data_IF_572476260173
#
_entry.id   IF_572476260173
#
_cell.length_a   1.000
_cell.length_b   1.000
_cell.length_c   1.000
_cell.angle_alpha   90.00
_cell.angle_beta   90.00
_cell.angle_gamma   90.00
#
_symmetry.space_group_name_H-M   'P 1'
#
loop_
_entity.id
_entity.type
_entity.pdbx_description
1 polymer ?
#
# COMPACT_ATOMS: atom_id res chain seq x y z
N UNK A 1 5.33 22.87 -14.17
CA UNK A 1 5.40 22.21 -13.44
C UNK A 1 4.47 21.07 -13.80
N UNK A 2 4.52 19.81 -14.05
CA UNK A 2 4.71 18.53 -13.66
C UNK A 2 3.69 18.68 -11.98
N UNK A 3 2.63 18.13 -11.87
CA UNK A 3 2.39 18.04 -10.81
C UNK A 3 2.88 16.82 -10.10
N UNK A 4 3.79 16.79 -8.72
CA UNK A 4 3.79 16.25 -7.91
C UNK A 4 2.53 15.06 -7.11
N UNK A 5 3.19 13.71 -7.64
CA UNK A 5 2.31 12.93 -6.65
C UNK A 5 2.63 13.10 -5.35
N UNK A 6 1.22 13.32 -4.40
CA UNK A 6 1.85 13.31 -2.89
C UNK A 6 1.13 11.42 -2.52
N UNK A 7 1.93 11.28 -2.86
CA UNK A 7 1.76 9.50 -2.11
C UNK A 7 1.97 9.81 -0.58
N UNK A 8 2.28 8.89 0.04
CA UNK A 8 2.27 8.94 1.56
C UNK A 8 1.23 7.77 1.95
N UNK A 9 1.87 7.04 3.09
CA UNK A 9 1.36 6.09 4.02
C UNK A 9 0.62 6.86 4.81
N UNK A 10 -0.33 5.92 5.75
CA UNK A 10 -1.78 6.59 5.89
C UNK A 10 -2.09 5.42 7.22
N UNK A 11 -2.35 5.84 8.63
CA UNK A 11 -3.02 4.75 9.57
C UNK A 11 -1.82 4.19 10.31
N UNK A 12 -2.83 3.77 11.48
CA UNK A 12 -1.69 3.40 12.57
C UNK A 12 -1.30 2.21 12.17
N UNK A 13 -1.60 1.28 11.54
CA UNK A 13 -0.80 0.23 11.03
C UNK A 13 0.19 0.55 10.21
N UNK A 14 0.33 1.19 9.57
CA UNK A 14 1.67 2.08 9.00
C UNK A 14 2.60 2.53 9.97
N UNK A 15 1.92 3.21 10.92
CA UNK A 15 2.69 3.97 11.82
C UNK A 15 3.98 2.49 12.51
N UNK A 16 2.55 1.67 12.99
CA UNK A 16 3.76 0.42 14.00
C UNK A 16 4.49 -0.52 13.00
N UNK A 17 4.47 -0.23 11.87
CA UNK A 17 5.09 -0.42 11.22
C UNK A 17 6.37 0.48 10.36
N UNK A 18 6.48 1.74 10.91
CA UNK A 18 7.31 2.41 10.91
C UNK A 18 7.42 2.84 9.10
N UNK A 19 6.44 3.17 8.84
CA UNK A 19 5.98 3.33 7.42
C UNK A 19 5.50 5.11 7.03
N UNK A 20 6.00 5.53 7.25
CA UNK A 20 6.20 7.17 7.15
C UNK A 20 6.68 7.71 5.63
N UNK A 21 5.60 8.71 5.67
CA UNK A 21 5.90 9.72 4.29
C UNK A 21 5.75 9.29 2.97
N UNK A 22 6.71 9.18 2.08
CA UNK A 22 6.80 8.51 0.58
C UNK A 22 6.88 7.48 0.60
N UNK A 23 6.03 6.88 -0.26
CA UNK A 23 5.45 5.47 -0.53
C UNK A 23 6.94 5.12 -1.41
N UNK A 24 7.66 3.79 -1.22
CA UNK A 24 9.04 3.19 -1.78
C UNK A 24 7.86 2.49 -2.11
N UNK A 25 8.16 1.64 -3.42
CA UNK A 25 7.23 1.43 -4.69
C UNK A 25 7.78 -0.14 -4.34
N UNK A 26 8.96 -0.67 -3.93
CA UNK A 26 9.52 -1.94 -3.81
C UNK A 26 8.39 -2.57 -2.46
N UNK A 27 8.74 -1.16 -1.57
CA UNK A 27 8.19 -2.05 -0.04
C UNK A 27 6.66 -1.84 -0.06
N UNK A 28 5.79 -1.21 -1.27
CA UNK A 28 4.98 -1.40 -1.09
C UNK A 28 4.30 -2.34 -2.24
N UNK A 29 5.09 -3.36 -2.91
CA UNK A 29 4.56 -4.16 -3.85
C UNK A 29 4.59 -5.41 -2.59
N UNK A 30 6.40 -5.49 -1.63
CA UNK A 30 5.78 -6.75 -0.95
C UNK A 30 4.79 -6.65 0.10
N UNK A 31 4.13 -5.42 0.28
CA UNK A 31 3.16 -5.36 1.68
C UNK A 31 1.88 -5.97 0.65
N UNK A 32 1.34 -5.85 -0.69
CA UNK A 32 0.46 -6.57 -1.85
C UNK A 32 0.66 -7.85 -1.60
N UNK A 33 1.98 -8.61 -1.69
CA UNK A 33 2.10 -9.97 -2.10
C UNK A 33 1.91 -10.41 -0.78
N UNK A 34 1.94 -9.56 0.98
CA UNK A 34 1.66 -10.00 2.21
C UNK A 34 3.14 -9.89 3.10
N UNK A 35 4.05 -9.72 2.68
CA UNK A 35 5.07 -9.36 3.25
C UNK A 35 5.34 -8.26 3.93
N UNK A 36 5.58 -8.14 5.05
CA UNK A 36 5.46 -6.89 5.77
C UNK A 36 7.14 -6.52 6.14
N UNK A 37 7.15 -5.17 6.86
CA UNK A 37 8.92 -4.83 6.76
C UNK A 37 9.01 -5.37 8.08
N UNK A 38 8.21 -5.44 9.09
CA UNK A 38 9.00 -6.04 10.23
C UNK A 38 9.18 -7.76 10.36
N UNK A 39 9.08 -8.63 8.86
CA UNK A 39 9.49 -9.33 8.34
C UNK A 39 8.40 -10.71 8.78
N UNK A 40 6.72 -10.49 9.14
CA UNK A 40 5.88 -10.83 9.11
C UNK A 40 5.69 -11.29 7.66
N UNK A 41 5.12 -12.58 7.32
CA UNK A 41 5.27 -13.26 5.86
C UNK A 41 3.32 -13.82 6.05
N UNK A 42 2.51 -13.07 5.18
CA UNK A 42 0.98 -13.97 5.18
C UNK A 42 0.61 -14.10 3.45
N UNK A 43 1.81 -14.12 2.93
CA UNK A 43 1.91 -14.78 1.92
C UNK A 43 1.09 -16.64 1.89
N UNK A 44 0.64 -16.33 0.99
CA UNK A 44 0.46 -18.06 0.69
C UNK A 44 -0.04 -18.57 -0.27
N UNK A 45 0.97 -19.50 -0.79
CA UNK A 45 1.02 -20.25 -2.32
C UNK A 45 0.58 -21.39 -2.08
N UNK A 46 0.01 -21.44 -3.11
CA UNK A 46 -0.84 -22.50 -3.68
C UNK A 46 -0.66 -22.46 -5.11
N UNK A 47 -0.28 -23.62 -5.79
CA UNK A 47 -0.31 -23.99 -7.41
C UNK A 47 0.37 -23.18 -7.80
N UNK A 48 1.97 -22.57 -7.45
CA UNK A 48 2.63 -21.99 -7.21
C UNK A 48 2.72 -20.44 -7.26
N UNK A 49 1.28 -20.12 -6.84
CA UNK A 49 0.51 -18.54 -7.12
C UNK A 49 0.55 -18.10 -5.93
N UNK A 50 0.57 -17.12 -5.48
CA UNK A 50 -0.13 -16.30 -4.30
C UNK A 50 -1.16 -16.19 -4.02
N UNK A 51 -2.11 -16.80 -3.13
CA UNK A 51 -3.45 -16.43 -3.10
C UNK A 51 -3.90 -15.35 -1.91
N UNK A 52 -2.82 -14.93 -1.21
CA UNK A 52 -3.22 -13.56 -0.75
C UNK A 52 -3.96 -12.27 -1.31
N UNK A 53 -4.85 -11.91 -0.03
CA UNK A 53 -5.45 -10.73 -1.19
C UNK A 53 -4.60 -9.69 -1.26
N UNK A 54 -3.92 -8.63 -2.19
CA UNK A 54 -3.90 -7.83 -2.12
C UNK A 54 -4.00 -6.52 -1.35
N UNK A 55 -4.92 -6.49 -1.21
CA UNK A 55 -5.77 -5.45 -0.57
C UNK A 55 -7.24 -4.69 -1.25
N UNK A 56 -7.79 -3.92 -0.85
CA UNK A 56 -8.63 -3.15 -1.14
C UNK A 56 -8.45 -1.57 -2.39
N UNK A 57 -8.55 -1.07 -2.99
CA UNK A 57 -8.47 0.32 -3.86
C UNK A 57 -9.91 1.20 -3.09
N UNK A 58 -9.50 2.15 -2.83
CA UNK A 58 -10.97 3.14 -2.10
C UNK A 58 -10.45 4.33 -2.70
N UNK A 59 -11.21 4.58 -3.92
CA UNK A 59 -11.06 5.76 -4.77
C UNK A 59 -11.91 6.58 -4.56
N UNK A 60 -11.05 8.07 -3.82
CA UNK A 60 -12.16 8.83 -3.69
C UNK A 60 -11.74 10.05 -4.74
N UNK A 61 -12.89 10.47 -5.19
CA UNK A 61 -13.16 11.09 -6.61
C UNK A 61 -14.11 12.87 -6.31
N UNK A 62 -12.83 13.26 -6.42
CA UNK A 62 -13.66 14.97 -5.85
C UNK A 62 -14.78 15.51 -6.49
N UNK A 63 -15.72 16.10 -6.21
CA UNK A 63 -16.86 16.78 -7.87
C UNK A 63 -16.06 17.55 -8.54
N UNK A 64 -16.59 17.61 -9.37
CA UNK A 64 -16.08 18.09 -10.76
C UNK A 64 -16.10 19.76 -10.40
N UNK A 65 -16.90 20.47 -9.89
CA UNK A 65 -16.97 21.80 -9.40
C UNK A 65 -16.89 21.68 -7.85
N UNK A 66 -15.32 22.14 -7.61
CA UNK A 66 -14.87 22.46 -5.88
C UNK A 66 -15.16 24.00 -6.27
N UNK A 67 -15.53 24.07 -4.93
CA UNK A 67 -15.86 25.76 -4.87
C UNK A 67 -14.32 26.27 -4.64
#
# INVERSE_FOLDING_TARGET
MLGSMGERWAGQGAEQLGLQGSVDKDVFTRLLEGRLPDGADLSRMQDGSNKHRPGYDLTFSAPKVSP
#
